data_IF_207709668886
#
_entry.id   IF_207709668886
#
_cell.length_a   1.000
_cell.length_b   1.000
_cell.length_c   1.000
_cell.angle_alpha   90.00
_cell.angle_beta   90.00
_cell.angle_gamma   90.00
#
_symmetry.space_group_name_H-M   'P 1'
#
loop_
_entity.id
_entity.type
_entity.pdbx_description
1 polymer ?
#
# COMPACT_ATOMS: atom_id res chain seq x y z
N UNK A 1 0.50 71.62 17.80
CA UNK A 1 1.17 71.13 18.37
C UNK A 1 1.96 70.42 18.04
N UNK A 2 3.29 70.83 17.06
CA UNK A 2 4.24 71.66 17.03
C UNK A 2 5.34 70.11 18.31
N UNK A 3 6.41 69.99 17.88
CA UNK A 3 7.66 70.55 16.71
C UNK A 3 8.50 68.90 16.24
N UNK A 4 9.91 69.55 15.90
CA UNK A 4 10.30 68.90 15.34
C UNK A 4 11.83 68.30 15.71
N UNK A 5 12.84 68.00 14.99
CA UNK A 5 14.59 68.26 15.21
C UNK A 5 15.33 66.88 15.95
N UNK A 6 16.05 65.99 15.03
CA UNK A 6 17.30 65.58 15.34
C UNK A 6 17.82 64.85 16.51
N UNK A 7 18.95 64.52 16.75
CA UNK A 7 19.99 64.34 15.81
C UNK A 7 21.11 63.37 16.56
N UNK A 8 22.03 62.66 15.18
CA UNK A 8 23.28 62.03 16.17
C UNK A 8 23.76 61.14 16.81
N UNK A 9 24.58 60.16 16.99
CA UNK A 9 25.56 59.76 16.29
C UNK A 9 27.17 59.03 17.14
N UNK A 10 26.98 57.61 16.78
CA UNK A 10 27.94 56.53 16.67
C UNK A 10 28.99 56.93 18.20
N UNK A 11 29.52 55.87 18.31
CA UNK A 11 30.90 55.17 18.35
C UNK A 11 31.47 54.26 19.89
N UNK A 12 32.88 53.32 19.26
CA UNK A 12 33.80 52.77 20.21
C UNK A 12 33.05 51.13 20.74
N UNK A 13 33.89 50.63 21.38
CA UNK A 13 35.76 49.86 20.78
C UNK A 13 35.53 48.57 21.72
N UNK A 14 36.55 47.88 21.34
CA UNK A 14 37.25 46.66 22.11
C UNK A 14 36.60 45.24 22.66
N UNK A 15 37.12 44.53 23.08
CA UNK A 15 38.00 43.58 22.48
C UNK A 15 38.74 41.77 22.55
N UNK A 16 39.43 41.66 21.95
CA UNK A 16 40.83 40.20 21.77
C UNK A 16 40.15 39.31 22.63
N UNK A 17 41.02 37.69 22.32
CA UNK A 17 41.82 36.69 22.71
C UNK A 17 41.41 36.06 24.34
N UNK A 18 41.96 34.83 24.59
CA UNK A 18 42.94 34.05 23.70
C UNK A 18 42.52 32.41 24.37
N UNK A 19 43.47 31.34 23.97
CA UNK A 19 43.37 30.28 24.21
C UNK A 19 44.05 29.58 25.59
N UNK A 20 43.64 27.86 25.83
CA UNK A 20 44.32 26.47 26.38
C UNK A 20 43.81 25.91 26.69
N UNK A 21 43.63 24.63 26.67
CA UNK A 21 44.61 23.22 26.47
C UNK A 21 45.36 22.67 27.79
N UNK A 22 45.29 21.66 27.88
CA UNK A 22 46.09 20.48 28.46
C UNK A 22 46.44 20.26 29.82
N UNK A 23 46.77 19.73 30.69
CA UNK A 23 47.72 18.23 29.90
C UNK A 23 47.34 17.10 31.32
N UNK A 24 47.34 15.72 30.62
CA UNK A 24 48.13 14.40 30.76
C UNK A 24 47.65 13.69 32.51
N UNK A 25 48.33 12.56 33.18
CA UNK A 25 49.17 11.73 34.25
C UNK A 25 48.37 10.05 33.50
N UNK A 26 49.35 8.87 32.61
CA UNK A 26 50.95 8.36 33.34
C UNK A 26 49.93 7.43 34.40
N UNK A 27 50.14 5.84 34.11
CA UNK A 27 51.92 5.25 34.14
C UNK A 27 51.72 3.74 33.51
N UNK A 28 52.59 2.75 33.90
CA UNK A 28 52.74 1.38 33.13
C UNK A 28 53.14 0.38 33.78
N UNK A 29 53.40 -0.52 32.85
CA UNK A 29 54.58 -1.94 32.96
C UNK A 29 53.91 -2.97 34.00
N UNK A 30 53.68 -4.87 33.98
CA UNK A 30 55.55 -5.04 33.42
C UNK A 30 55.04 -6.95 33.31
N UNK A 31 55.77 -7.48 32.33
CA UNK A 31 56.03 -8.77 32.07
C UNK A 31 55.63 -9.92 32.69
N UNK A 32 55.23 -11.18 31.60
CA UNK A 32 56.29 -11.93 31.34
C UNK A 32 56.05 -12.85 29.98
N UNK A 33 56.78 -13.80 30.02
CA UNK A 33 57.28 -14.27 28.56
C UNK A 33 56.52 -15.64 28.10
N UNK A 34 57.04 -16.09 26.64
CA UNK A 34 56.67 -17.37 26.07
C UNK A 34 58.25 -18.38 26.18
N UNK A 35 58.09 -19.72 24.93
CA UNK A 35 58.16 -19.04 23.32
C UNK A 35 57.41 -19.78 22.17
N UNK A 36 57.54 -19.29 21.39
CA UNK A 36 58.84 -19.02 20.53
C UNK A 36 58.30 -17.58 19.39
N UNK A 37 58.30 -17.75 18.21
CA UNK A 37 58.90 -18.76 16.61
C UNK A 37 59.88 -17.70 16.10
N UNK A 38 60.19 -18.06 14.92
CA UNK A 38 61.38 -17.63 13.63
C UNK A 38 60.90 -17.19 12.15
N UNK A 39 60.58 -16.07 11.79
CA UNK A 39 61.23 -16.03 10.12
C UNK A 39 60.32 -16.05 8.72
N UNK A 40 60.36 -15.47 8.28
CA UNK A 40 60.78 -14.15 7.38
C UNK A 40 60.06 -13.17 6.44
N UNK A 41 60.26 -12.20 6.59
CA UNK A 41 59.51 -11.19 6.16
C UNK A 41 59.99 -10.71 4.33
N UNK A 42 58.43 -10.54 3.47
CA UNK A 42 58.56 -9.78 2.65
C UNK A 42 57.50 -8.70 2.44
N UNK A 43 57.45 -7.59 1.85
CA UNK A 43 56.62 -6.84 1.98
C UNK A 43 55.20 -6.17 1.36
N UNK A 44 54.02 -5.52 1.54
CA UNK A 44 53.19 -4.40 0.85
C UNK A 44 52.58 -5.05 -0.25
N UNK A 45 51.13 -4.11 -0.94
CA UNK A 45 50.41 -3.64 0.22
C UNK A 45 48.81 -4.04 -0.21
N UNK A 46 47.85 -3.38 1.12
CA UNK A 46 46.48 -3.29 0.57
C UNK A 46 45.46 -4.27 -0.30
N UNK A 47 45.02 -4.74 0.66
CA UNK A 47 43.28 -4.28 0.26
C UNK A 47 42.48 -4.38 1.31
N UNK A 48 41.27 -3.57 1.56
CA UNK A 48 39.89 -3.52 2.69
C UNK A 48 38.85 -4.46 2.31
N UNK A 49 39.09 -5.20 3.07
CA UNK A 49 37.87 -6.73 3.30
C UNK A 49 37.10 -6.76 4.59
N UNK A 50 36.17 -5.84 4.87
CA UNK A 50 35.25 -6.13 5.96
C UNK A 50 33.94 -7.06 5.56
N UNK A 51 34.43 -7.78 6.11
CA UNK A 51 33.17 -9.12 6.59
C UNK A 51 32.24 -8.95 7.66
N UNK A 52 30.98 -9.32 6.77
CA UNK A 52 30.12 -9.16 7.50
C UNK A 52 29.31 -10.42 7.68
N UNK A 53 29.33 -10.95 9.44
CA UNK A 53 29.06 -11.78 9.81
C UNK A 53 27.41 -12.00 9.52
N UNK A 54 27.12 -12.81 9.14
CA UNK A 54 25.68 -13.54 9.16
C UNK A 54 25.55 -14.21 10.78
N UNK A 55 24.09 -13.62 11.41
CA UNK A 55 23.30 -14.18 12.52
C UNK A 55 22.10 -14.63 12.61
N UNK A 56 21.77 -15.92 11.54
CA UNK A 56 20.82 -16.57 11.61
C UNK A 56 20.63 -17.21 13.31
N UNK A 57 19.26 -16.62 14.35
CA UNK A 57 18.86 -17.53 15.18
C UNK A 57 17.19 -17.49 15.12
N UNK A 58 16.70 -18.70 14.96
CA UNK A 58 15.13 -19.49 14.76
C UNK A 58 14.42 -18.65 16.25
N UNK A 59 13.32 -18.29 16.40
CA UNK A 59 11.99 -18.58 16.75
C UNK A 59 11.00 -18.47 16.89
N UNK A 60 10.48 -19.67 16.56
CA UNK A 60 9.27 -20.19 16.21
C UNK A 60 7.82 -19.55 17.56
N UNK A 61 7.39 -18.64 17.26
CA UNK A 61 6.34 -18.14 18.06
C UNK A 61 5.45 -19.07 17.51
N UNK A 62 4.25 -19.56 18.37
CA UNK A 62 2.72 -19.81 17.86
C UNK A 62 2.09 -19.10 18.61
N UNK A 63 2.12 -17.55 17.98
CA UNK A 63 0.81 -16.86 18.22
C UNK A 63 -0.21 -16.90 17.35
N UNK A 64 -1.30 -17.19 18.65
CA UNK A 64 -2.23 -17.40 18.51
C UNK A 64 -3.32 -16.49 18.92
N UNK A 65 -4.52 -16.44 18.00
CA UNK A 65 -5.65 -15.28 18.01
C UNK A 65 -4.85 -14.09 17.84
N UNK A 66 -4.54 -13.59 17.48
CA UNK A 66 -4.31 -11.79 16.56
C UNK A 66 -5.55 -11.88 15.65
N UNK A 67 -6.43 -10.86 15.71
CA UNK A 67 -7.80 -10.26 15.28
C UNK A 67 -6.74 -9.15 13.98
N UNK A 68 -5.98 -9.39 13.36
CA UNK A 68 -5.33 -8.22 12.16
C UNK A 68 -5.64 -7.59 11.63
N UNK A 69 -6.15 -6.55 11.99
CA UNK A 69 -6.76 -5.32 11.50
C UNK A 69 -5.79 -4.28 12.05
N UNK A 70 -4.56 -4.47 12.84
CA UNK A 70 -3.56 -3.89 13.13
C UNK A 70 -2.96 -3.06 11.88
N UNK A 71 -2.89 -1.62 12.23
CA UNK A 71 -2.12 -0.50 11.76
C UNK A 71 -0.91 -0.23 11.51
N UNK A 72 -0.59 -0.95 10.82
CA UNK A 72 1.56 -1.22 11.21
C UNK A 72 2.00 -0.24 10.27
N UNK A 73 1.71 1.16 10.91
CA UNK A 73 2.97 2.35 10.47
C UNK A 73 2.58 2.49 8.34
N UNK A 74 1.22 2.46 8.55
CA UNK A 74 0.79 3.13 7.50
C UNK A 74 0.78 4.70 8.03
N UNK A 75 1.25 5.61 7.15
CA UNK A 75 1.50 6.87 6.99
C UNK A 75 0.37 7.23 7.14
N UNK A 76 -0.69 7.62 8.28
CA UNK A 76 -2.33 8.19 8.15
C UNK A 76 -1.85 9.65 7.16
N UNK A 77 -2.64 9.86 6.10
CA UNK A 77 -2.45 10.39 5.39
C UNK A 77 -3.87 11.71 6.22
N UNK A 78 -3.57 12.79 6.17
CA UNK A 78 -4.35 13.74 6.87
C UNK A 78 -5.32 14.08 5.85
N UNK A 79 -6.57 13.48 5.38
CA UNK A 79 -7.43 14.41 4.65
C UNK A 79 -8.09 15.81 4.67
N UNK A 80 -8.16 16.26 3.55
CA UNK A 80 -8.89 17.48 3.17
C UNK A 80 -10.37 17.41 4.07
N UNK A 81 -11.02 18.36 3.83
CA UNK A 81 -11.96 18.45 4.01
C UNK A 81 -13.15 18.08 3.16
N UNK A 82 -13.91 16.95 2.93
CA UNK A 82 -14.93 16.37 2.20
C UNK A 82 -15.61 17.57 1.40
N UNK A 83 -16.08 17.80 0.19
CA UNK A 83 -16.90 18.18 -0.58
C UNK A 83 -17.88 17.20 -1.73
N UNK A 84 -19.18 17.55 -1.54
CA UNK A 84 -19.44 17.46 -3.41
C UNK A 84 -19.23 18.19 -4.28
N UNK A 85 -19.09 16.99 -5.67
CA UNK A 85 -18.86 17.07 -6.58
C UNK A 85 -19.34 18.70 -7.40
N UNK A 86 -20.52 19.27 -6.64
CA UNK A 86 -21.20 20.55 -7.24
C UNK A 86 -20.79 21.54 -6.59
N UNK A 87 -20.46 21.46 -5.10
CA UNK A 87 -19.49 22.68 -4.47
C UNK A 87 -18.30 22.55 -5.37
N UNK A 88 -17.81 22.22 -5.30
CA UNK A 88 -16.29 21.82 -6.50
C UNK A 88 -16.25 22.60 -7.39
N UNK A 89 -16.88 22.20 -8.22
CA UNK A 89 -17.32 22.83 -9.49
C UNK A 89 -17.73 24.36 -9.13
N UNK A 90 -18.65 24.65 -8.00
CA UNK A 90 -19.12 25.67 -8.35
C UNK A 90 -17.74 27.04 -8.08
N UNK A 91 -16.72 26.76 -7.14
CA UNK A 91 -16.42 26.98 -6.16
C UNK A 91 -14.77 28.18 -7.23
N UNK A 92 -15.08 26.70 -8.35
CA UNK A 92 -13.68 27.35 -9.41
C UNK A 92 -14.57 27.79 -10.91
N UNK A 93 -15.78 27.67 -10.83
CA UNK A 93 -16.35 28.45 -11.84
C UNK A 93 -15.45 29.82 -12.88
N UNK A 94 -15.22 30.16 -12.03
CA UNK A 94 -14.57 32.03 -12.60
C UNK A 94 -13.08 31.84 -13.29
N UNK A 95 -12.47 30.95 -12.74
CA UNK A 95 -11.39 30.38 -13.39
C UNK A 95 -11.59 29.69 -14.61
N UNK A 96 -11.57 29.85 -15.46
CA UNK A 96 -11.30 29.11 -16.96
C UNK A 96 -10.31 27.80 -17.10
N UNK A 97 -9.33 28.02 -16.16
CA UNK A 97 -8.32 26.81 -16.19
C UNK A 97 -8.06 25.95 -15.15
N UNK A 98 -8.92 26.00 -14.25
CA UNK A 98 -9.44 25.03 -13.32
C UNK A 98 -10.49 24.15 -13.98
N UNK A 99 -11.15 24.91 -14.44
CA UNK A 99 -12.81 24.42 -15.22
C UNK A 99 -12.73 23.43 -16.25
N UNK A 100 -11.69 24.19 -17.01
CA UNK A 100 -11.16 22.86 -18.45
C UNK A 100 -10.57 21.40 -17.89
N UNK A 101 -9.43 21.62 -16.68
CA UNK A 101 -8.65 20.70 -15.88
C UNK A 101 -9.60 19.69 -15.86
N UNK A 102 -10.94 20.16 -14.76
CA UNK A 102 -11.86 19.23 -14.49
C UNK A 102 -12.93 18.98 -15.28
N UNK A 103 -12.98 19.18 -16.30
CA UNK A 103 -13.88 19.10 -17.76
C UNK A 103 -13.04 17.75 -18.10
N UNK A 104 -11.39 18.18 -18.00
CA UNK A 104 -11.10 16.83 -18.75
C UNK A 104 -11.12 15.85 -17.90
N UNK A 105 -10.81 15.47 -16.62
CA UNK A 105 -10.96 14.76 -15.73
C UNK A 105 -12.43 14.17 -15.49
N UNK A 106 -13.38 14.63 -15.51
CA UNK A 106 -14.97 14.39 -15.23
C UNK A 106 -15.15 13.72 -16.58
N UNK A 107 -15.04 14.65 -17.44
CA UNK A 107 -15.52 14.32 -19.09
C UNK A 107 -16.89 14.36 -19.11
N UNK A 108 -17.82 13.40 -19.19
CA UNK A 108 -19.32 13.29 -19.20
C UNK A 108 -19.73 13.18 -17.96
N UNK A 109 -19.25 13.15 -16.85
CA UNK A 109 -20.44 13.49 -15.62
C UNK A 109 -21.79 13.97 -15.43
N UNK A 110 -22.80 13.50 -15.68
CA UNK A 110 -24.40 14.40 -15.50
C UNK A 110 -23.75 14.73 -13.43
N UNK A 111 -23.57 16.21 -13.66
CA UNK A 111 -23.46 16.90 -12.15
C UNK A 111 -24.72 16.82 -11.43
N UNK A 112 -25.85 17.28 -12.45
CA UNK A 112 -27.26 17.54 -11.96
C UNK A 112 -27.87 16.03 -11.39
N UNK A 113 -27.29 14.50 -11.88
CA UNK A 113 -27.86 12.95 -11.43
C UNK A 113 -27.05 12.83 -10.54
N UNK A 114 -25.53 13.34 -9.97
CA UNK A 114 -24.49 12.93 -9.47
C UNK A 114 -23.37 13.10 -8.73
N UNK A 115 -23.97 14.99 -8.39
CA UNK A 115 -23.30 16.09 -7.85
C UNK A 115 -23.75 16.55 -6.59
N UNK A 116 -24.91 16.10 -6.13
CA UNK A 116 -25.31 17.15 -4.91
C UNK A 116 -25.10 16.06 -3.50
N UNK A 117 -24.55 14.84 -3.44
CA UNK A 117 -24.97 14.18 -2.37
C UNK A 117 -23.52 13.60 -1.84
N UNK A 118 -22.88 14.24 -0.81
CA UNK A 118 -21.99 14.02 -0.28
C UNK A 118 -21.14 12.69 -0.11
N UNK A 119 -21.80 11.78 -0.16
CA UNK A 119 -21.56 10.48 0.54
C UNK A 119 -21.55 9.59 -1.22
N UNK A 120 -20.42 9.33 -1.82
CA UNK A 120 -20.39 8.41 -3.08
C UNK A 120 -20.45 7.16 -2.81
N UNK A 121 -21.30 6.61 -4.06
CA UNK A 121 -21.80 5.09 -3.87
C UNK A 121 -21.16 4.20 -4.91
N UNK A 122 -20.36 2.56 -4.50
CA UNK A 122 -19.87 1.97 -5.32
C UNK A 122 -20.35 0.69 -5.40
N UNK A 123 -21.05 0.01 -6.65
CA UNK A 123 -21.29 -1.16 -6.64
C UNK A 123 -20.33 -1.86 -7.64
N UNK A 124 -19.59 -3.13 -7.21
CA UNK A 124 -19.18 -4.06 -7.99
C UNK A 124 -20.34 -5.44 -8.29
N UNK A 125 -20.46 -4.86 -9.77
CA UNK A 125 -21.22 -5.90 -10.36
C UNK A 125 -20.55 -7.20 -10.49
N UNK A 126 -19.22 -7.38 -11.21
CA UNK A 126 -18.57 -8.74 -11.53
C UNK A 126 -17.50 -8.75 -11.21
N UNK A 127 -16.19 -10.32 -10.74
CA UNK A 127 -15.45 -10.13 -10.82
C UNK A 127 -15.01 -11.39 -12.16
N UNK A 128 -13.99 -10.91 -12.82
CA UNK A 128 -13.60 -12.02 -14.13
C UNK A 128 -12.48 -12.27 -13.69
N UNK A 129 -11.99 -13.93 -13.68
CA UNK A 129 -10.78 -14.68 -13.32
C UNK A 129 -9.96 -14.71 -14.67
N UNK A 130 -9.39 -13.96 -15.30
CA UNK A 130 -8.78 -14.23 -16.75
C UNK A 130 -7.39 -15.05 -16.61
N UNK A 131 -7.13 -15.96 -17.39
CA UNK A 131 -6.17 -16.86 -17.34
C UNK A 131 -5.87 -17.63 -19.02
N UNK A 132 -4.73 -17.18 -19.27
CA UNK A 132 -4.22 -17.80 -20.56
C UNK A 132 -4.27 -19.16 -20.98
N UNK A 133 -4.83 -19.25 -22.34
CA UNK A 133 -5.14 -20.44 -23.08
C UNK A 133 -6.49 -20.78 -22.72
N UNK A 134 -7.22 -20.28 -22.26
CA UNK A 134 -9.29 -20.53 -21.75
C UNK A 134 -10.00 -19.12 -21.73
N UNK A 135 -11.26 -19.57 -21.57
CA UNK A 135 -12.14 -18.59 -21.24
C UNK A 135 -12.11 -18.01 -19.71
N UNK A 136 -12.35 -16.58 -19.93
CA UNK A 136 -12.27 -16.49 -18.31
C UNK A 136 -13.34 -16.96 -17.41
N UNK A 137 -12.89 -16.61 -16.54
CA UNK A 137 -14.67 -17.33 -15.27
C UNK A 137 -14.92 -16.08 -15.21
N UNK A 138 -16.02 -15.49 -15.48
CA UNK A 138 -16.97 -14.77 -15.45
C UNK A 138 -18.23 -14.76 -14.15
N UNK A 139 -18.12 -14.26 -12.97
CA UNK A 139 -18.61 -14.88 -11.63
C UNK A 139 -19.59 -13.07 -11.07
N UNK A 140 -20.84 -13.38 -11.30
CA UNK A 140 -21.53 -12.03 -10.35
C UNK A 140 -21.53 -11.98 -9.20
N UNK A 141 -20.99 -10.97 -9.03
CA UNK A 141 -20.51 -10.47 -7.14
C UNK A 141 -22.73 -10.70 -6.55
N UNK A 142 -23.13 -11.20 -5.21
CA UNK A 142 -23.86 -11.58 -4.62
C UNK A 142 -24.13 -10.29 -3.28
N UNK A 143 -24.87 -9.41 -4.03
CA UNK A 143 -25.60 -8.10 -3.13
C UNK A 143 -25.01 -8.28 -1.70
N UNK A 144 -25.32 -9.65 -0.89
CA UNK A 144 -25.14 -10.14 0.42
C UNK A 144 -23.99 -10.36 0.83
N UNK A 145 -22.66 -10.55 0.10
CA UNK A 145 -21.43 -10.13 0.02
C UNK A 145 -21.02 -12.07 0.28
N UNK A 146 -22.05 -12.81 0.16
CA UNK A 146 -22.07 -14.46 0.54
C UNK A 146 -22.18 -15.02 -0.84
N UNK A 147 -21.57 -15.43 -1.30
CA UNK A 147 -21.65 -16.91 -2.44
C UNK A 147 -21.91 -18.29 -1.55
N UNK A 148 -22.54 -19.09 -2.65
CA UNK A 148 -22.63 -20.19 -1.90
C UNK A 148 -21.67 -21.30 -1.95
N UNK A 149 -20.96 -22.15 -1.09
CA UNK A 149 -20.64 -22.88 -1.70
C UNK A 149 -18.72 -22.38 -2.13
N UNK A 150 -17.89 -23.07 -2.99
CA UNK A 150 -17.12 -22.80 -3.78
C UNK A 150 -17.24 -21.74 -4.92
N UNK A 151 -17.28 -20.68 -5.00
CA UNK A 151 -17.36 -19.79 -5.98
C UNK A 151 -16.99 -19.97 -7.27
N UNK A 152 -15.37 -20.52 -7.46
CA UNK A 152 -14.51 -20.97 -8.58
C UNK A 152 -13.77 -21.73 -8.14
N UNK A 153 -13.07 -22.29 -9.13
CA UNK A 153 -11.77 -23.42 -9.16
C UNK A 153 -10.77 -22.40 -9.68
N UNK A 154 -9.31 -22.88 -9.18
CA UNK A 154 -8.12 -22.37 -9.98
C UNK A 154 -7.38 -23.73 -10.29
N UNK A 155 -6.37 -23.84 -11.14
CA UNK A 155 -5.70 -24.79 -11.74
C UNK A 155 -4.37 -24.13 -10.92
N UNK A 156 -3.70 -25.54 -10.75
CA UNK A 156 -2.44 -25.32 -9.16
C UNK A 156 -1.48 -24.67 -10.26
N UNK A 157 -0.81 -24.10 -9.99
CA UNK A 157 0.56 -23.20 -11.01
C UNK A 157 0.30 -22.12 -12.00
N UNK A 158 -0.71 -22.04 -12.24
CA UNK A 158 -1.85 -21.43 -13.35
C UNK A 158 -1.66 -19.75 -12.96
N UNK A 159 -1.28 -19.08 -14.16
CA UNK A 159 -1.55 -17.37 -14.26
C UNK A 159 -2.77 -16.87 -13.95
N UNK A 160 -3.20 -16.26 -12.85
CA UNK A 160 -4.30 -15.25 -13.14
C UNK A 160 -4.41 -13.92 -12.89
N UNK A 161 -5.14 -13.08 -13.67
CA UNK A 161 -5.74 -11.75 -13.05
C UNK A 161 -7.12 -12.13 -12.78
N UNK A 162 -7.70 -11.31 -11.76
CA UNK A 162 -8.55 -10.41 -11.12
C UNK A 162 -9.13 -9.28 -11.82
N UNK A 163 -9.93 -9.37 -12.61
CA UNK A 163 -10.87 -7.90 -13.10
C UNK A 163 -12.20 -7.77 -12.22
N UNK A 164 -12.38 -6.90 -12.09
CA UNK A 164 -13.54 -6.14 -11.11
C UNK A 164 -14.09 -5.33 -11.77
N UNK A 165 -15.60 -5.48 -12.38
CA UNK A 165 -16.37 -4.12 -13.29
C UNK A 165 -17.26 -3.72 -11.81
N UNK A 166 -17.27 -2.80 -11.84
CA UNK A 166 -17.84 -1.78 -10.97
C UNK A 166 -18.60 -0.13 -11.47
N UNK A 167 -19.54 0.08 -10.51
CA UNK A 167 -20.37 1.76 -10.99
C UNK A 167 -19.98 2.26 -9.58
N UNK A 168 -20.16 3.62 -9.97
CA UNK A 168 -19.48 4.61 -9.07
C UNK A 168 -20.76 5.72 -9.21
N UNK A 169 -21.23 6.59 -8.18
CA UNK A 169 -22.43 7.16 -8.53
C UNK A 169 -22.15 8.30 -7.30
N UNK A 170 -23.36 9.26 -7.19
CA UNK A 170 -23.00 10.49 -6.16
C UNK A 170 -22.31 11.25 -5.62
N UNK A 171 -21.09 11.18 -5.97
CA UNK A 171 -20.05 12.00 -5.70
C UNK A 171 -18.62 10.73 -6.14
N UNK A 172 -17.52 12.26 -5.98
CA UNK A 172 -16.29 10.74 -6.51
C UNK A 172 -15.76 10.22 -5.39
N UNK A 173 -15.36 8.66 -5.83
CA UNK A 173 -14.51 8.16 -4.92
C UNK A 173 -13.04 8.31 -4.70
N UNK A 174 -12.37 8.77 -3.61
CA UNK A 174 -11.16 9.16 -3.19
C UNK A 174 -10.11 7.36 -2.63
N UNK A 175 -9.19 7.41 -3.84
CA UNK A 175 -8.49 6.45 -3.18
C UNK A 175 -9.30 5.14 -2.60
N UNK A 176 -9.91 4.26 -3.38
CA UNK A 176 -10.25 2.97 -3.40
C UNK A 176 -9.78 2.13 -3.67
N UNK A 177 -9.25 1.28 -2.51
CA UNK A 177 -8.61 -0.22 -2.09
C UNK A 177 -9.03 -0.92 -1.88
N UNK A 178 -8.34 -1.67 -2.54
CA UNK A 178 -8.80 -3.59 -2.59
C UNK A 178 -8.15 -4.10 -1.36
N UNK A 179 -8.44 -4.66 -0.80
CA UNK A 179 -7.68 -5.85 0.40
C UNK A 179 -8.42 -7.18 0.31
N UNK A 180 -7.59 -7.97 0.39
CA UNK A 180 -7.38 -9.57 -0.08
C UNK A 180 -7.27 -10.67 1.02
N UNK A 181 -7.69 -11.23 1.74
CA UNK A 181 -6.76 -12.07 2.72
C UNK A 181 -7.34 -13.40 2.28
N UNK A 182 -6.41 -14.43 2.52
CA UNK A 182 -6.44 -15.53 2.48
C UNK A 182 -6.22 -16.86 3.11
N UNK A 183 -7.32 -17.58 3.38
CA UNK A 183 -6.81 -18.97 4.45
C UNK A 183 -7.14 -19.77 3.74
N UNK A 184 -6.03 -21.21 4.80
CA UNK A 184 -6.05 -22.54 4.02
C UNK A 184 -6.20 -23.12 5.61
N UNK A 185 -7.35 -24.30 5.66
CA UNK A 185 -7.35 -24.65 6.69
C UNK A 185 -7.72 -24.05 8.41
N UNK A 186 -7.64 -22.73 8.08
CA UNK A 186 -7.88 -21.72 9.22
C UNK A 186 -6.77 -20.72 9.55
N UNK A 187 -5.68 -21.65 8.77
CA UNK A 187 -4.56 -20.65 8.69
C UNK A 187 -4.45 -19.79 7.53
N UNK A 188 -4.09 -18.36 8.03
CA UNK A 188 -3.72 -17.29 6.97
C UNK A 188 -2.60 -17.58 5.73
N UNK A 189 -2.34 -17.83 5.09
CA UNK A 189 -1.53 -18.18 4.00
C UNK A 189 -1.37 -17.03 2.41
N UNK A 190 -1.95 -15.67 2.82
CA UNK A 190 -1.81 -14.65 1.95
C UNK A 190 -2.43 -13.42 2.78
N UNK A 191 -2.05 -12.44 1.95
CA UNK A 191 -2.90 -11.38 2.45
C UNK A 191 -2.16 -9.90 1.61
N UNK A 192 -2.97 -9.29 0.56
CA UNK A 192 -2.74 -8.11 -0.03
C UNK A 192 -3.64 -7.19 -0.09
N UNK A 193 -3.09 -5.96 -0.41
CA UNK A 193 -3.45 -4.82 -0.54
C UNK A 193 -2.79 -3.71 -1.69
N UNK A 194 -4.20 -3.56 -2.51
CA UNK A 194 -3.85 -2.67 -3.56
C UNK A 194 -4.28 -1.55 -3.43
N UNK A 195 -4.15 -0.05 -4.01
CA UNK A 195 -4.91 1.11 -4.31
C UNK A 195 -5.47 0.97 -6.09
N UNK A 196 -6.14 0.98 -6.01
CA UNK A 196 -6.71 0.93 -7.72
C UNK A 196 -7.32 2.14 -7.63
N UNK A 197 -7.28 2.95 -6.66
CA UNK A 197 -7.04 4.58 -7.55
C UNK A 197 -8.59 5.35 -7.08
N UNK A 198 -8.34 6.83 -8.13
CA UNK A 198 -9.35 7.59 -7.58
C UNK A 198 -10.96 7.57 -8.84
N UNK A 199 -11.78 7.88 -8.91
CA UNK A 199 -13.19 7.15 -9.76
C UNK A 199 -14.36 8.59 -9.50
N UNK A 200 -14.57 9.00 -10.50
CA UNK A 200 -15.57 10.12 -10.57
C UNK A 200 -17.06 9.56 -11.06
N UNK A 201 -18.00 9.85 -10.85
CA UNK A 201 -19.71 9.18 -10.74
C UNK A 201 -20.00 9.14 -12.29
N UNK A 202 -20.01 8.11 -13.40
CA UNK A 202 -20.16 8.16 -14.37
C UNK A 202 -21.28 6.56 -14.99
N UNK A 203 -21.99 6.52 -15.57
CA UNK A 203 -23.03 5.51 -16.50
C UNK A 203 -22.49 4.77 -16.84
N UNK A 204 -21.33 4.94 -17.49
CA UNK A 204 -20.34 3.16 -17.75
C UNK A 204 -19.48 2.83 -16.33
N UNK A 205 -19.70 1.40 -16.36
CA UNK A 205 -19.03 1.04 -15.57
C UNK A 205 -17.47 1.00 -15.40
N UNK A 206 -17.15 1.09 -14.27
CA UNK A 206 -15.41 0.92 -14.56
C UNK A 206 -14.83 -0.60 -14.58
N UNK A 207 -14.18 -0.57 -15.43
CA UNK A 207 -13.28 -2.02 -15.26
C UNK A 207 -11.77 -1.76 -14.82
N UNK A 208 -11.19 -2.25 -13.64
CA UNK A 208 -9.92 -2.68 -13.00
C UNK A 208 -9.63 -3.67 -13.21
N UNK A 209 -8.05 -4.26 -13.57
CA UNK A 209 -7.92 -5.37 -13.99
C UNK A 209 -6.11 -5.27 -12.73
N UNK A 210 -6.36 -6.01 -11.58
CA UNK A 210 -5.75 -6.47 -10.86
C UNK A 210 -4.04 -7.31 -11.31
N UNK A 211 -3.06 -7.11 -10.54
CA UNK A 211 -1.71 -7.33 -10.74
C UNK A 211 -1.73 -9.31 -11.08
N UNK A 212 -1.20 -9.79 -12.20
CA UNK A 212 -0.77 -11.20 -12.16
C UNK A 212 -0.25 -12.19 -11.45
N UNK A 213 -0.94 -12.68 -10.58
CA UNK A 213 -0.98 -13.51 -9.69
C UNK A 213 -0.72 -14.86 -10.49
N UNK A 214 -0.24 -16.06 -9.34
CA UNK A 214 0.17 -17.23 -9.79
C UNK A 214 -0.33 -18.44 -8.65
N UNK A 215 -1.11 -19.32 -9.11
CA UNK A 215 -1.35 -20.27 -7.71
C UNK A 215 -0.36 -21.38 -7.11
N UNK A 216 -0.61 -21.66 -6.12
CA UNK A 216 0.42 -22.26 -5.60
C UNK A 216 0.03 -24.27 -6.32
N UNK A 217 1.01 -24.81 -5.97
CA UNK A 217 0.97 -25.84 -6.98
C UNK A 217 1.68 -26.95 -5.91
N UNK A 218 1.29 -28.24 -6.00
CA UNK A 218 1.65 -29.50 -5.18
C UNK A 218 0.73 -30.03 -4.44
N UNK A 219 0.88 -31.34 -3.96
CA UNK A 219 0.09 -32.06 -3.04
C UNK A 219 -0.97 -31.31 -1.81
N UNK A 220 0.00 -30.80 -1.21
CA UNK A 220 -0.66 -29.61 -0.34
C UNK A 220 -1.18 -28.90 -0.66
N UNK A 221 -0.60 -27.72 -2.02
CA UNK A 221 -1.42 -26.74 -2.06
C UNK A 221 -3.07 -26.58 -2.34
N UNK A 222 -3.02 -28.25 -3.17
CA UNK A 222 -4.99 -28.63 -3.74
C UNK A 222 -5.66 -28.48 -2.57
N UNK A 223 -7.17 -28.47 -2.51
CA UNK A 223 -7.97 -28.22 -1.87
C UNK A 223 -8.60 -26.87 -1.59
N UNK A 224 -9.52 -26.56 -0.81
CA UNK A 224 -10.31 -25.37 -0.77
C UNK A 224 -9.38 -24.50 0.14
N UNK A 225 -10.02 -23.46 0.39
CA UNK A 225 -9.28 -22.17 0.54
C UNK A 225 -10.29 -21.30 0.59
N UNK A 226 -10.16 -20.88 2.16
CA UNK A 226 -11.51 -19.51 2.41
C UNK A 226 -11.19 -18.01 2.20
N UNK A 227 -11.74 -16.84 1.57
CA UNK A 227 -11.03 -15.58 1.39
C UNK A 227 -12.06 -14.51 1.62
N UNK A 228 -11.45 -13.49 2.01
CA UNK A 228 -12.38 -12.32 2.67
C UNK A 228 -11.79 -11.14 1.80
N UNK A 229 -12.28 -10.38 0.94
CA UNK A 229 -12.03 -9.35 0.38
C UNK A 229 -12.99 -7.97 0.66
N UNK A 230 -12.50 -6.90 0.60
CA UNK A 230 -12.88 -5.64 1.01
C UNK A 230 -12.69 -4.75 0.06
N UNK A 231 -13.90 -3.96 -0.10
CA UNK A 231 -13.27 -2.46 -0.84
C UNK A 231 -13.92 -1.29 -0.56
N UNK A 232 -12.81 -0.57 0.49
CA UNK A 232 -12.52 0.89 1.23
C UNK A 232 -11.75 1.61 0.72
N UNK A 233 -12.32 3.09 0.77
CA UNK A 233 -11.76 4.07 0.70
C UNK A 233 -10.69 5.09 1.17
N UNK A 234 -10.44 5.67 1.07
CA UNK A 234 -9.62 6.53 2.03
C UNK A 234 -10.62 7.03 2.71
N UNK A 235 -11.74 7.33 2.57
CA UNK A 235 -12.61 8.20 4.03
C UNK A 235 -13.15 7.28 5.26
N UNK A 236 -12.86 5.63 4.56
CA UNK A 236 -12.89 4.17 5.31
C UNK A 236 -14.57 3.73 5.27
N UNK A 237 -14.86 4.41 3.92
CA UNK A 237 -16.29 3.81 3.34
C UNK A 237 -15.84 2.18 3.02
N UNK A 238 -16.88 1.49 3.56
CA UNK A 238 -16.84 0.05 3.02
C UNK A 238 -17.46 -0.36 2.13
N UNK A 239 -17.79 -0.50 0.52
CA UNK A 239 -18.82 -0.29 -0.26
C UNK A 239 -19.30 -1.76 -0.76
N UNK A 240 -18.55 -2.80 0.05
CA UNK A 240 -18.38 -4.74 -0.39
C UNK A 240 -17.40 -5.26 0.75
N UNK A 241 -17.28 -5.93 1.72
CA UNK A 241 -16.96 -7.57 1.81
C UNK A 241 -17.81 -8.30 1.24
N UNK A 242 -17.02 -9.02 0.82
CA UNK A 242 -17.03 -10.22 0.51
C UNK A 242 -16.40 -11.45 1.11
N UNK A 243 -17.16 -12.35 1.39
CA UNK A 243 -16.86 -13.89 2.02
C UNK A 243 -16.95 -15.32 1.81
N UNK A 244 -15.84 -15.91 0.90
CA UNK A 244 -15.94 -16.74 -0.11
C UNK A 244 -14.79 -18.16 0.20
N UNK A 245 -15.35 -19.15 -0.37
CA UNK A 245 -14.15 -20.37 -0.49
C UNK A 245 -13.97 -20.31 -2.10
N UNK A 246 -13.10 -20.77 -2.57
CA UNK A 246 -12.59 -21.49 -3.79
C UNK A 246 -11.69 -22.66 -3.40
N UNK A 247 -11.49 -22.98 -4.58
CA UNK A 247 -10.57 -24.61 -4.78
C UNK A 247 -9.65 -24.39 -5.59
N UNK A 248 -8.06 -25.01 -5.00
CA UNK A 248 -7.05 -25.05 -5.53
C UNK A 248 -7.02 -26.51 -6.30
N UNK A 249 -7.28 -27.02 -7.95
CA UNK A 249 -6.74 -28.26 -8.28
C UNK A 249 -5.98 -28.19 -9.26
N UNK A 250 -5.71 -29.83 -9.62
CA UNK A 250 -4.54 -30.04 -10.18
C UNK A 250 -5.04 -29.64 -11.85
N UNK A 251 -6.40 -29.31 -12.16
CA UNK A 251 -6.23 -29.45 -13.74
C UNK A 251 -7.94 -28.61 -13.16
N UNK A 252 -8.27 -27.58 -14.54
CA UNK A 252 -9.13 -26.63 -14.43
C UNK A 252 -10.68 -27.97 -13.88
N UNK A 253 -11.69 -27.01 -13.70
CA UNK A 253 -13.25 -27.45 -14.32
C UNK A 253 -13.06 -27.39 -15.54
N UNK A 254 -13.85 -28.52 -16.62
CA UNK A 254 -14.62 -29.02 -17.73
C UNK A 254 -15.67 -27.63 -17.97
N UNK A 255 -14.70 -26.95 -18.97
CA UNK A 255 -15.99 -25.85 -19.63
C UNK A 255 -17.16 -26.72 -19.68
N UNK A 256 -18.48 -26.25 -19.85
CA UNK A 256 -19.43 -26.30 -20.38
C UNK A 256 -19.56 -25.72 -21.64
N UNK A 257 -19.93 -26.79 -22.68
CA UNK A 257 -20.14 -26.47 -24.03
C UNK A 257 -21.73 -26.25 -23.81
#
# INVERSE_FOLDING_TARGET
MSLEVGVNSNTKSMGFDEKNKEEVSETAATTKTPPNEEEHNVDEPKSGGISRKMSESSLYGTDQEEEDDEETNERNIELGPQYTLKEQLEKDKDDESLRRWKEQLLGAVDIEAAGETLEPEVKILSLEIKSSGRPDIVLSVPENGKPKGSWFTLKEGSRYSLQFTFEVKNNIVSGLKYTNTVWKTGIKVDSSKEMIGTFSPQTEPYTHEMPEETTPSGMFARGSYAARSKFVDDDNKCYLEINYTFDIRKDWLPTKN
#
